data_IF_670770003876
#
_entry.id   IF_670770003876
#
_cell.length_a   1.000
_cell.length_b   1.000
_cell.length_c   1.000
_cell.angle_alpha   90.00
_cell.angle_beta   90.00
_cell.angle_gamma   90.00
#
_symmetry.space_group_name_H-M   'P 1'
#
loop_
_entity.id
_entity.type
_entity.pdbx_description
1 polymer ?
#
# COMPACT_ATOMS: atom_id res chain seq x y z
N UNK A 1 6.75 -1.95 8.80
CA UNK A 1 6.13 -2.13 10.08
C UNK A 1 7.17 -2.70 11.06
N UNK A 2 6.45 -1.94 12.50
CA UNK A 2 7.14 -1.95 13.26
C UNK A 2 6.11 -2.78 14.42
N UNK A 3 7.14 -4.04 15.30
CA UNK A 3 6.25 -4.89 16.19
C UNK A 3 5.64 -4.17 17.42
N UNK A 4 4.63 -4.77 17.70
CA UNK A 4 4.01 -3.78 19.37
C UNK A 4 5.06 -4.28 20.23
N UNK A 5 5.48 -5.56 20.66
CA UNK A 5 6.27 -5.58 21.97
C UNK A 5 7.73 -5.49 21.55
N UNK A 6 8.47 -6.55 20.41
CA UNK A 6 9.58 -6.44 20.53
C UNK A 6 10.04 -5.16 19.96
N UNK A 7 9.66 -4.16 19.74
CA UNK A 7 9.75 -3.33 18.54
C UNK A 7 11.13 -3.48 17.42
N UNK A 8 10.69 -4.90 16.57
CA UNK A 8 11.63 -5.30 15.36
C UNK A 8 10.99 -4.63 14.46
N UNK A 9 11.65 -4.68 13.00
CA UNK A 9 11.05 -4.36 12.35
C UNK A 9 10.14 -5.13 10.89
N UNK A 10 9.59 -5.07 10.60
CA UNK A 10 9.10 -5.91 9.39
C UNK A 10 9.05 -5.44 8.23
N UNK A 11 9.90 -5.38 6.70
CA UNK A 11 10.07 -4.48 5.50
C UNK A 11 8.72 -5.35 4.96
N UNK A 12 7.90 -4.21 4.22
CA UNK A 12 7.01 -4.69 3.18
C UNK A 12 6.99 -3.76 2.60
N UNK A 13 6.40 -3.97 1.18
CA UNK A 13 5.94 -2.95 -0.23
C UNK A 13 4.94 -2.70 -0.64
N UNK A 14 4.00 -2.07 -0.65
CA UNK A 14 3.09 -1.48 -1.46
C UNK A 14 3.15 -1.11 -2.92
N UNK A 15 1.63 -1.65 -3.73
CA UNK A 15 2.08 -1.72 -5.43
C UNK A 15 0.58 -1.42 -5.56
N UNK A 16 0.47 -0.95 -6.98
CA UNK A 16 -0.88 -0.58 -7.78
C UNK A 16 -1.28 -1.21 -8.48
N UNK A 17 -0.65 -2.88 -8.54
CA UNK A 17 -1.31 -4.35 -9.25
C UNK A 17 -0.96 -5.36 -8.94
N UNK A 18 -1.48 -6.18 -8.84
CA UNK A 18 -1.04 -7.71 -8.35
C UNK A 18 0.04 -8.44 -8.72
N UNK A 19 0.29 -8.01 -9.86
CA UNK A 19 1.56 -8.82 -9.99
C UNK A 19 3.06 -8.07 -9.19
N UNK A 20 2.48 -7.20 -8.59
CA UNK A 20 3.62 -6.59 -7.41
C UNK A 20 4.95 -5.79 -8.54
N UNK A 21 4.85 -5.58 -9.83
CA UNK A 21 5.52 -4.48 -10.30
C UNK A 21 5.76 -3.20 -10.42
N UNK A 22 4.11 -2.76 -10.06
CA UNK A 22 4.41 -0.89 -9.86
C UNK A 22 4.23 -0.76 -8.17
N UNK A 23 5.22 0.09 -7.89
CA UNK A 23 4.97 0.48 -6.49
C UNK A 23 4.19 1.61 -6.30
N UNK A 24 3.29 1.43 -4.86
CA UNK A 24 2.52 2.48 -4.76
C UNK A 24 3.85 3.71 -4.41
N UNK A 25 2.59 4.91 -5.29
CA UNK A 25 3.41 6.34 -4.55
C UNK A 25 4.97 6.75 -5.21
N UNK A 26 5.54 6.09 -5.71
CA UNK A 26 6.68 6.04 -6.19
C UNK A 26 6.94 7.38 -7.23
N UNK A 27 5.37 7.82 -7.81
CA UNK A 27 5.57 9.34 -8.32
C UNK A 27 3.99 9.82 -8.23
N UNK A 28 3.61 10.88 -8.06
CA UNK A 28 2.65 11.47 -7.51
C UNK A 28 1.26 11.82 -8.92
N UNK A 29 2.20 11.54 -9.81
CA UNK A 29 1.43 11.17 -11.26
C UNK A 29 1.22 9.70 -11.79
N UNK A 30 1.93 8.68 -10.94
CA UNK A 30 1.25 7.50 -11.74
C UNK A 30 0.23 6.64 -11.16
N UNK A 31 -0.61 6.77 -9.96
CA UNK A 31 -2.00 6.40 -10.09
C UNK A 31 -2.90 7.04 -10.09
N UNK A 32 -3.08 7.71 -11.37
CA UNK A 32 -4.31 8.29 -11.84
C UNK A 32 -5.20 7.10 -12.02
N UNK A 33 -6.98 7.83 -11.59
CA UNK A 33 -8.30 6.90 -11.52
C UNK A 33 -8.39 7.09 -12.80
N UNK A 34 -8.37 6.18 -13.86
CA UNK A 34 -8.84 6.00 -14.44
C UNK A 34 -10.52 5.79 -14.81
N UNK A 35 -11.74 6.50 -14.73
CA UNK A 35 -13.10 5.94 -14.61
C UNK A 35 -13.62 7.10 -14.40
N UNK A 36 -14.92 6.96 -14.42
CA UNK A 36 -16.22 7.69 -14.33
C UNK A 36 -16.10 8.39 -12.78
N UNK A 37 -15.75 9.90 -13.22
CA UNK A 37 -15.78 10.55 -11.38
C UNK A 37 -16.90 11.46 -12.20
N UNK A 38 -17.85 11.54 -11.15
CA UNK A 38 -18.98 12.44 -11.36
C UNK A 38 -20.82 11.85 -11.25
N UNK A 39 -21.57 12.42 -10.95
CA UNK A 39 -22.70 12.26 -10.33
C UNK A 39 -23.25 10.87 -10.84
N UNK A 40 -24.16 9.92 -10.29
CA UNK A 40 -24.25 8.44 -11.06
C UNK A 40 -23.29 7.85 -11.34
N UNK A 41 -21.78 7.73 -11.05
CA UNK A 41 -21.14 6.75 -11.11
C UNK A 41 -21.10 5.79 -9.79
N UNK A 42 -20.99 4.74 -10.25
CA UNK A 42 -20.26 3.68 -9.21
C UNK A 42 -18.86 3.98 -8.77
N UNK A 43 -18.95 3.55 -6.93
CA UNK A 43 -17.82 4.11 -6.37
C UNK A 43 -16.54 3.51 -6.81
N UNK A 44 -15.48 4.63 -7.15
CA UNK A 44 -14.34 3.71 -7.57
C UNK A 44 -13.10 3.69 -6.96
N UNK A 45 -12.27 2.21 -7.03
CA UNK A 45 -12.09 2.02 -5.81
C UNK A 45 -10.38 2.20 -6.19
N UNK A 46 -9.72 2.28 -5.41
CA UNK A 46 -8.03 2.30 -5.38
C UNK A 46 -7.28 1.06 -4.80
N UNK A 47 -7.37 -0.23 -5.44
CA UNK A 47 -6.58 -1.30 -5.11
C UNK A 47 -5.22 -0.68 -4.41
N UNK A 48 -4.85 -1.60 -3.14
CA UNK A 48 -3.82 -1.32 -2.86
C UNK A 48 -2.99 -2.46 -2.95
N UNK A 49 -2.33 -3.62 -3.10
CA UNK A 49 -1.63 -4.49 -2.97
C UNK A 49 -0.17 -4.24 -1.92
N UNK A 50 -0.68 -5.35 -0.91
CA UNK A 50 0.95 -5.59 0.07
C UNK A 50 1.59 -5.91 -0.51
N UNK A 51 2.67 -6.46 -0.34
CA UNK A 51 3.74 -7.90 -0.24
C UNK A 51 4.58 -7.52 0.90
N UNK A 52 5.41 -8.72 1.37
CA UNK A 52 6.37 -8.74 2.81
C UNK A 52 7.64 -9.37 2.00
N UNK A 53 8.39 -9.10 2.25
CA UNK A 53 9.69 -9.44 1.66
C UNK A 53 10.11 -10.67 2.24
N UNK A 54 10.67 -11.47 1.56
CA UNK A 54 10.63 -13.41 1.90
C UNK A 54 12.23 -12.87 2.22
N UNK A 55 12.71 -14.32 2.57
CA UNK A 55 13.83 -14.00 4.36
C UNK A 55 14.03 -13.18 4.91
N UNK A 56 13.43 -12.63 5.19
CA UNK A 56 13.39 -11.36 6.76
C UNK A 56 12.68 -12.57 7.74
N UNK A 57 14.05 -12.64 8.80
CA UNK A 57 14.05 -13.21 10.31
C UNK A 57 12.82 -12.54 11.11
N UNK A 58 11.79 -12.11 11.53
CA UNK A 58 11.51 -11.22 12.60
C UNK A 58 10.44 -11.91 13.26
N UNK A 59 10.59 -12.53 14.62
CA UNK A 59 9.94 -13.32 15.93
C UNK A 59 8.36 -12.82 16.18
N UNK A 60 7.45 -14.00 16.53
CA UNK A 60 6.18 -13.60 16.37
C UNK A 60 5.93 -12.12 17.20
N UNK A 61 4.86 -11.25 16.75
CA UNK A 61 4.73 -10.29 17.37
C UNK A 61 3.37 -9.48 16.31
N UNK A 62 2.65 -8.50 16.80
CA UNK A 62 1.67 -7.80 15.50
C UNK A 62 2.31 -6.87 15.23
N UNK A 63 2.73 -6.92 14.12
CA UNK A 63 3.46 -5.33 13.26
C UNK A 63 2.30 -4.77 12.70
N UNK A 64 2.75 -3.14 12.68
CA UNK A 64 1.78 -2.49 12.39
C UNK A 64 2.67 -1.12 11.56
N UNK A 65 1.95 -0.39 10.93
CA UNK A 65 2.18 0.97 9.76
C UNK A 65 1.45 1.82 9.25
N UNK A 66 1.33 3.21 9.57
CA UNK A 66 0.71 3.95 8.99
C UNK A 66 0.91 4.90 7.53
N UNK A 67 0.49 4.45 6.74
CA UNK A 67 0.99 5.02 5.82
C UNK A 67 0.02 6.44 5.23
N UNK A 68 0.26 7.54 4.94
CA UNK A 68 -0.47 8.44 4.39
C UNK A 68 -0.61 8.85 3.19
N UNK A 69 -2.03 8.58 3.13
CA UNK A 69 -2.23 8.73 1.52
C UNK A 69 -2.98 10.04 0.63
N UNK A 70 -2.65 10.59 -0.30
CA UNK A 70 -2.85 12.17 -0.23
C UNK A 70 -3.86 12.09 -1.74
N UNK A 71 -4.93 12.49 -1.85
CA UNK A 71 -5.92 12.34 -3.23
C UNK A 71 -5.52 14.00 -3.80
N UNK A 72 -5.70 13.78 -5.24
CA UNK A 72 -5.75 15.30 -6.33
C UNK A 72 -6.87 14.82 -7.10
N UNK A 73 -7.32 15.89 -7.28
CA UNK A 73 -8.43 16.34 -8.30
C UNK A 73 -8.32 16.73 -9.56
#
# INVERSE_FOLDING_TARGET
MKGANQAQYLAYNLFQDGAGTQRFGNSVTAQRLIGQTGLGATANSIPVYGSIVAGQSAPADVYSDTVPITVYY
#
